data_IF_782866556722
#
_entry.id   IF_782866556722
#
_cell.length_a   1.000
_cell.length_b   1.000
_cell.length_c   1.000
_cell.angle_alpha   90.00
_cell.angle_beta   90.00
_cell.angle_gamma   90.00
#
_symmetry.space_group_name_H-M   'P 1'
#
loop_
_entity.id
_entity.type
_entity.pdbx_description
1 polymer ?
#
# COMPACT_ATOMS: atom_id res chain seq x y z
N UNK A 1 -8.78 1.28 -8.98
CA UNK A 1 -7.97 2.28 -7.66
C UNK A 1 -9.32 3.81 -7.58
N UNK A 2 -9.65 4.53 -6.59
CA UNK A 2 -10.85 5.23 -6.77
C UNK A 2 -9.91 6.64 -5.89
N UNK A 3 -9.91 7.46 -6.49
CA UNK A 3 -9.37 8.76 -5.85
C UNK A 3 -9.79 10.14 -5.24
N UNK A 4 -10.02 10.66 -4.69
CA UNK A 4 -10.71 11.74 -4.21
C UNK A 4 -9.88 12.58 -3.26
N UNK A 5 -10.38 13.92 -2.68
CA UNK A 5 -9.75 14.95 -2.54
C UNK A 5 -9.03 15.88 -3.24
N UNK A 6 -8.01 16.63 -3.02
CA UNK A 6 -7.03 17.57 -3.95
C UNK A 6 -6.62 17.03 -4.76
N UNK A 7 -7.12 16.92 -6.06
CA UNK A 7 -6.60 16.28 -7.00
C UNK A 7 -5.52 16.95 -8.15
N UNK A 8 -5.45 18.55 -8.01
CA UNK A 8 -5.13 19.26 -8.60
C UNK A 8 -3.80 19.97 -7.43
N UNK A 9 -3.71 19.63 -6.37
CA UNK A 9 -3.04 20.30 -5.96
C UNK A 9 -0.99 20.18 -6.43
N UNK A 10 -0.77 20.75 -6.24
CA UNK A 10 0.87 21.03 -6.65
C UNK A 10 1.78 21.91 -5.43
N UNK A 11 3.01 20.54 -5.19
CA UNK A 11 4.08 21.13 -4.45
C UNK A 11 5.02 20.81 -4.96
N UNK A 12 6.81 21.16 -4.55
CA UNK A 12 8.00 20.91 -4.74
C UNK A 12 8.01 20.05 -4.06
N UNK A 13 8.59 18.61 -4.88
CA UNK A 13 8.98 17.24 -4.32
C UNK A 13 9.75 16.79 -5.34
N UNK A 14 10.76 15.87 -5.38
CA UNK A 14 11.32 14.57 -5.89
C UNK A 14 10.23 13.88 -6.72
N UNK A 15 9.83 13.84 -8.02
CA UNK A 15 9.06 13.07 -8.42
C UNK A 15 9.37 11.71 -8.39
N UNK A 16 10.55 11.12 -8.35
CA UNK A 16 11.38 9.71 -8.24
C UNK A 16 11.11 9.41 -6.71
N UNK A 17 11.01 9.83 -5.99
CA UNK A 17 10.53 9.06 -4.58
C UNK A 17 9.72 8.97 -4.48
N UNK A 18 8.45 9.73 -4.77
CA UNK A 18 7.10 10.10 -4.53
C UNK A 18 6.48 8.71 -5.15
N UNK A 19 7.13 8.79 -6.79
CA UNK A 19 6.27 7.66 -7.42
C UNK A 19 6.84 5.77 -6.89
N UNK A 20 8.41 5.78 -6.22
CA UNK A 20 8.96 4.80 -5.55
C UNK A 20 7.38 4.32 -4.25
N UNK A 21 7.62 5.84 -3.62
CA UNK A 21 6.37 5.07 -2.19
C UNK A 21 5.18 4.79 -2.86
N UNK A 22 4.78 5.63 -3.83
CA UNK A 22 3.24 4.88 -4.62
C UNK A 22 3.34 3.83 -5.05
N UNK A 23 4.12 3.37 -5.52
CA UNK A 23 4.28 1.85 -6.67
C UNK A 23 4.32 0.81 -4.99
N UNK A 24 5.29 1.56 -4.30
CA UNK A 24 5.25 0.30 -3.35
C UNK A 24 4.17 -0.16 -2.84
N UNK A 25 3.47 1.29 -1.92
CA UNK A 25 2.16 1.31 -1.29
C UNK A 25 0.79 0.60 -2.20
N UNK A 26 1.04 0.98 -3.63
CA UNK A 26 0.07 0.31 -4.49
C UNK A 26 -0.04 -0.97 -4.51
N UNK A 27 0.83 -1.56 -5.34
CA UNK A 27 1.37 -3.10 -5.03
C UNK A 27 1.04 -3.48 -4.08
N UNK A 28 1.68 -3.31 -2.51
CA UNK A 28 0.96 -4.19 -1.20
C UNK A 28 -0.62 -3.94 -1.03
N UNK A 29 -1.09 -2.82 -1.43
CA UNK A 29 -2.23 -2.53 -0.96
C UNK A 29 -3.39 -3.63 -1.74
N UNK A 30 -3.00 -3.60 -3.28
CA UNK A 30 -3.48 -4.49 -4.32
C UNK A 30 -3.06 -5.98 -3.89
N UNK A 31 -2.07 -6.46 -3.84
CA UNK A 31 -1.55 -7.70 -3.93
C UNK A 31 -2.27 -7.79 -2.36
N UNK A 32 -2.55 -7.28 -1.07
CA UNK A 32 -3.68 -8.04 0.07
C UNK A 32 -4.87 -8.21 -0.44
N UNK A 33 -5.72 -6.89 -1.02
CA UNK A 33 -6.89 -7.31 -1.83
C UNK A 33 -7.31 -8.47 -2.96
N UNK A 34 -6.30 -8.71 -3.57
CA UNK A 34 -6.18 -9.58 -4.61
C UNK A 34 -6.29 -11.35 -3.60
N UNK A 35 -5.22 -11.09 -2.36
CA UNK A 35 -5.06 -12.80 -1.93
C UNK A 35 -6.55 -12.95 -1.03
N UNK A 36 -7.11 -11.83 -0.55
CA UNK A 36 -8.20 -12.09 0.60
C UNK A 36 -9.21 -12.84 -0.67
N UNK A 37 -9.47 -11.73 -1.49
CA UNK A 37 -10.65 -11.24 -2.51
C UNK A 37 -10.48 -12.12 -3.61
N UNK A 38 -9.42 -12.26 -4.29
CA UNK A 38 -9.38 -13.08 -5.65
C UNK A 38 -9.59 -14.35 -5.72
N UNK A 39 -10.13 -15.46 -4.83
CA UNK A 39 -10.73 -16.43 -4.81
C UNK A 39 -12.42 -16.79 -4.32
N UNK A 40 -13.57 -16.81 -4.90
CA UNK A 40 -14.35 -17.47 -4.53
C UNK A 40 -14.40 -18.54 -3.98
N UNK A 41 -15.46 -18.84 -3.18
CA UNK A 41 -15.47 -20.15 -2.16
C UNK A 41 -15.88 -21.36 -3.43
N UNK A 42 -16.51 -20.89 -4.72
CA UNK A 42 -17.27 -21.93 -5.01
C UNK A 42 -17.23 -21.74 -6.70
N UNK A 43 -16.31 -20.67 -6.88
CA UNK A 43 -16.03 -21.31 -8.43
C UNK A 43 -14.65 -20.95 -8.80
N UNK A 44 -13.82 -21.72 -9.76
CA UNK A 44 -12.51 -22.07 -9.68
C UNK A 44 -11.92 -20.66 -10.38
N UNK A 45 -12.73 -20.09 -11.14
CA UNK A 45 -11.94 -18.60 -11.95
C UNK A 45 -11.89 -17.69 -11.10
N UNK A 46 -10.42 -17.11 -10.54
CA UNK A 46 -10.07 -15.88 -10.17
C UNK A 46 -10.79 -14.26 -10.76
N UNK A 47 -11.22 -13.45 -9.51
CA UNK A 47 -11.64 -12.34 -9.42
C UNK A 47 -10.68 -11.69 -10.32
N UNK A 48 -10.78 -10.80 -10.78
CA UNK A 48 -10.11 -9.72 -11.35
C UNK A 48 -11.21 -8.31 -11.68
N UNK A 49 -10.22 -7.00 -11.85
CA UNK A 49 -11.15 -5.77 -12.28
C UNK A 49 -11.78 -5.29 -11.13
N UNK A 50 -13.59 -4.99 -11.65
CA UNK A 50 -14.34 -4.21 -10.78
C UNK A 50 -14.83 -5.42 -9.77
N UNK A 51 -14.29 -6.83 -9.77
CA UNK A 51 -15.18 -7.41 -8.88
C UNK A 51 -14.24 -7.27 -7.73
N UNK A 52 -13.05 -6.68 -7.72
CA UNK A 52 -12.40 -6.74 -6.34
C UNK A 52 -13.14 -5.48 -5.70
N UNK A 53 -12.91 -5.30 -4.45
CA UNK A 53 -12.63 -3.98 -3.87
C UNK A 53 -11.79 -3.06 -4.01
N UNK A 54 -12.02 -1.86 -4.25
CA UNK A 54 -11.31 -0.58 -4.87
C UNK A 54 -9.96 -0.47 -3.78
N UNK A 55 -9.09 -0.02 -3.89
CA UNK A 55 -8.01 0.98 -3.19
C UNK A 55 -8.62 2.29 -3.30
N UNK A 56 -8.63 2.60 -2.39
CA UNK A 56 -9.10 4.30 -2.29
C UNK A 56 -7.71 5.09 -1.99
N UNK A 57 -7.81 6.53 -2.60
CA UNK A 57 -6.36 7.43 -1.98
C UNK A 57 -7.47 8.80 -2.20
N UNK A 58 -7.46 9.32 -1.06
CA UNK A 58 -7.65 10.48 -0.19
C UNK A 58 -6.00 11.51 -0.17
N UNK A 59 -6.19 12.50 -1.10
CA UNK A 59 -5.43 13.91 -0.97
C UNK A 59 -5.88 14.83 -0.67
N UNK A 60 -5.25 14.95 1.03
CA UNK A 60 -5.24 16.31 1.53
C UNK A 60 -4.60 17.11 1.68
N UNK A 61 -4.11 18.36 1.72
CA UNK A 61 -3.26 19.58 1.31
C UNK A 61 -3.79 20.78 2.71
N UNK A 62 -3.07 21.40 2.97
CA UNK A 62 -2.95 22.51 3.84
C UNK A 62 -1.48 22.89 4.10
N UNK A 63 -0.77 22.96 5.20
CA UNK A 63 0.54 23.06 5.76
C UNK A 63 1.67 21.27 5.06
N UNK A 64 0.79 20.50 5.40
CA UNK A 64 1.32 19.48 4.89
C UNK A 64 0.41 18.88 3.56
N UNK A 65 1.02 17.78 2.82
CA UNK A 65 0.24 17.46 1.57
C UNK A 65 0.48 15.73 2.52
N UNK A 66 -0.79 15.31 2.54
CA UNK A 66 -1.27 13.89 2.90
C UNK A 66 -1.99 12.79 1.92
N UNK A 67 -1.16 12.00 1.63
CA UNK A 67 -1.98 10.95 0.24
C UNK A 67 -2.24 9.66 1.01
N UNK A 68 -3.43 9.86 1.54
CA UNK A 68 -3.59 7.99 2.34
C UNK A 68 -4.28 6.89 1.05
N UNK A 69 -3.44 5.94 1.66
CA UNK A 69 -3.79 4.81 0.51
C UNK A 69 -4.73 3.37 1.55
N UNK A 70 -6.09 3.43 1.49
CA UNK A 70 -6.79 2.50 2.05
C UNK A 70 -7.12 1.00 1.20
N UNK A 71 -7.13 0.58 1.65
CA UNK A 71 -8.02 -1.16 0.63
C UNK A 71 -8.34 -2.13 1.72
N UNK A 72 -9.04 -2.89 1.17
CA UNK A 72 -9.64 -3.66 1.82
C UNK A 72 -9.23 -5.01 1.77
N UNK A 73 -7.82 -5.27 2.03
CA UNK A 73 -6.88 -6.56 2.05
C UNK A 73 -7.04 -7.28 3.41
N UNK A 74 -7.57 -7.19 4.21
CA UNK A 74 -8.15 -7.70 5.44
C UNK A 74 -7.27 -7.23 6.59
N UNK A 75 -6.35 -6.16 6.13
CA UNK A 75 -5.24 -5.90 7.23
C UNK A 75 -3.83 -6.96 7.80
N UNK A 76 -3.21 -6.08 8.33
CA UNK A 76 -1.90 -6.83 8.77
C UNK A 76 -2.47 -7.91 10.17
N UNK A 77 -1.56 -9.02 10.57
CA UNK A 77 -1.91 -9.82 11.67
C UNK A 77 -1.28 -8.87 12.81
N UNK A 78 -1.82 -8.81 13.76
CA UNK A 78 -0.98 -8.11 14.67
C UNK A 78 0.20 -8.62 15.65
N UNK A 79 0.89 -9.98 15.44
CA UNK A 79 2.09 -10.34 15.90
C UNK A 79 3.23 -9.81 14.98
N UNK A 80 2.88 -9.22 13.19
CA UNK A 80 3.50 -9.19 12.05
C UNK A 80 3.84 -7.36 11.86
N UNK A 81 2.66 -7.02 12.28
CA UNK A 81 2.67 -5.42 12.38
C UNK A 81 4.27 -4.67 12.88
N UNK A 82 4.90 -5.09 13.60
CA UNK A 82 6.22 -4.11 14.24
C UNK A 82 6.96 -4.31 13.61
N UNK A 83 6.98 -6.04 12.39
CA UNK A 83 8.01 -6.46 11.80
C UNK A 83 8.16 -5.74 10.50
N UNK A 84 6.93 -4.65 10.02
CA UNK A 84 6.72 -4.73 8.64
C UNK A 84 7.88 -3.22 8.29
N UNK A 85 8.41 -2.83 9.04
CA UNK A 85 9.44 -1.99 9.20
C UNK A 85 10.73 -2.19 9.30
N UNK A 86 11.04 -3.51 9.02
CA UNK A 86 12.01 -4.10 9.03
C UNK A 86 12.55 -4.58 7.35
N UNK A 87 13.96 -3.79 7.33
CA UNK A 87 14.34 -4.09 5.58
C UNK A 87 14.57 -5.87 5.74
N UNK A 88 14.05 -6.37 4.77
CA UNK A 88 13.73 -8.14 4.24
C UNK A 88 12.76 -8.90 5.13
N UNK A 89 12.34 -8.38 5.51
CA UNK A 89 10.58 -8.78 6.23
C UNK A 89 9.74 -8.99 5.03
N UNK A 90 9.54 -9.98 4.85
CA UNK A 90 8.23 -10.32 3.85
C UNK A 90 7.10 -11.11 4.30
N UNK A 91 5.74 -11.31 3.76
CA UNK A 91 5.14 -12.06 3.94
C UNK A 91 4.59 -13.05 2.88
N UNK A 92 5.33 -12.67 1.73
CA UNK A 92 5.21 -13.38 0.70
C UNK A 92 5.70 -14.95 0.51
N UNK A 93 5.14 -15.57 -0.41
CA UNK A 93 6.14 -17.16 -0.60
C UNK A 93 7.11 -16.60 -1.40
N UNK A 94 8.28 -17.31 -0.84
CA UNK A 94 9.76 -17.02 -1.39
C UNK A 94 9.58 -17.70 -2.86
N UNK A 95 10.12 -17.16 -3.71
CA UNK A 95 9.91 -17.33 -5.36
C UNK A 95 9.15 -16.83 -5.89
N UNK A 96 8.09 -16.07 -5.63
CA UNK A 96 6.89 -14.85 -6.35
C UNK A 96 7.79 -13.73 -6.49
N UNK A 97 9.52 -13.38 -6.91
CA UNK A 97 9.95 -12.60 -6.62
C UNK A 97 9.73 -10.90 -7.53
N UNK A 98 8.51 -10.87 -8.10
CA UNK A 98 8.80 -9.89 -9.16
C UNK A 98 7.59 -8.92 -8.45
N UNK A 99 6.17 -9.15 -7.97
CA UNK A 99 5.55 -8.25 -7.31
C UNK A 99 5.86 -7.64 -5.86
N UNK A 100 5.79 -8.89 -5.05
CA UNK A 100 6.14 -8.29 -3.48
C UNK A 100 7.62 -7.92 -3.26
N UNK A 101 8.94 -8.10 -4.05
CA UNK A 101 9.89 -7.88 -3.85
C UNK A 101 10.38 -8.59 -2.71
N UNK A 102 11.98 -7.95 -2.37
CA UNK A 102 13.03 -8.77 -1.25
C UNK A 102 12.40 -8.02 0.63
N UNK A 103 11.23 -7.21 0.84
CA UNK A 103 11.07 -6.92 1.54
C UNK A 103 11.37 -5.55 2.12
N UNK A 104 11.87 -4.84 1.27
CA UNK A 104 12.19 -2.96 1.02
C UNK A 104 11.14 -1.94 0.74
N UNK A 105 10.27 -2.63 0.21
CA UNK A 105 9.70 -1.66 0.41
C UNK A 105 8.90 -0.45 1.16
N UNK A 106 8.17 -1.12 2.06
CA UNK A 106 7.79 -0.31 2.87
C UNK A 106 8.66 0.73 3.82
N UNK A 107 9.48 0.00 4.46
CA UNK A 107 11.07 0.74 5.08
C UNK A 107 12.34 1.72 3.93
N UNK A 108 11.77 1.72 2.74
CA UNK A 108 12.50 2.46 2.15
C UNK A 108 11.65 3.60 1.43
N UNK A 109 10.51 3.27 1.74
CA UNK A 109 9.44 4.01 1.45
C UNK A 109 9.00 5.32 2.41
N UNK A 110 9.45 4.90 3.61
CA UNK A 110 9.31 5.83 4.95
C UNK A 110 10.63 6.53 4.86
N UNK A 111 11.65 6.10 4.43
CA UNK A 111 12.60 6.69 4.22
C UNK A 111 12.83 8.10 3.21
N UNK A 112 12.21 7.76 2.24
CA UNK A 112 12.39 8.85 1.33
C UNK A 112 11.11 9.74 1.63
N UNK A 113 9.79 9.39 2.20
CA UNK A 113 9.65 10.17 3.01
C UNK A 113 9.84 11.50 3.95
N UNK A 114 10.89 10.50 5.02
CA UNK A 114 11.47 11.39 5.96
C UNK A 114 13.01 12.28 5.62
N UNK A 115 13.44 11.95 4.22
CA UNK A 115 14.33 12.79 4.27
C UNK A 115 14.13 14.57 3.55
N UNK A 116 12.61 13.99 3.61
CA UNK A 116 11.86 15.84 2.92
C UNK A 116 11.18 16.42 4.30
N UNK A 117 11.61 15.50 5.38
CA UNK A 117 10.47 16.38 6.87
C UNK A 117 9.15 15.60 7.03
N UNK A 118 8.91 14.77 5.83
CA UNK A 118 7.56 14.41 6.26
C UNK A 118 7.80 12.76 6.79
N UNK A 119 6.21 12.05 6.87
CA UNK A 119 6.44 10.63 7.42
C UNK A 119 5.72 9.73 6.81
N UNK A 120 5.76 8.22 7.07
CA UNK A 120 4.45 7.58 6.58
C UNK A 120 4.24 6.48 7.89
N UNK A 121 2.82 6.30 7.86
CA UNK A 121 1.89 6.14 9.11
C UNK A 121 1.25 4.88 8.70
N UNK A 122 1.23 3.63 9.25
CA UNK A 122 0.23 2.53 8.70
C UNK A 122 -1.16 2.32 9.91
N UNK A 123 -2.05 2.81 9.89
CA UNK A 123 -3.03 2.34 10.43
C UNK A 123 -4.03 1.47 10.58
N UNK A 124 -4.01 0.13 11.09
CA UNK A 124 -3.72 -1.11 10.93
C UNK A 124 -5.54 -1.76 11.07
N UNK A 125 -6.55 -2.17 10.33
CA UNK A 125 -7.70 -2.82 10.96
C UNK A 125 -7.86 -3.93 10.68
N UNK A 126 -7.44 -5.20 11.54
CA UNK A 126 -7.76 -6.25 11.81
C UNK A 126 -9.20 -6.64 10.65
N UNK A 127 -8.71 -7.59 10.08
CA UNK A 127 -9.89 -8.68 9.08
C UNK A 127 -11.02 -7.27 7.91
N UNK A 128 -10.37 -6.11 7.75
CA UNK A 128 -10.84 -5.09 7.19
C UNK A 128 -9.73 -4.60 5.91
N UNK A 129 -8.95 -3.80 6.57
CA UNK A 129 -7.95 -3.21 5.79
C UNK A 129 -7.33 -2.32 6.54
#
# INVERSE_FOLDING_TARGET
VYIDGLKDIRCSYIPEHLYTIMLELLKNSMRATVELHGRQSNSHEPLFGESLPPTRITICGGEDIIIRISDRGGGIPPHSFGRIWNFSFSTAPQGIGELAGFGHGLPLSRRYARYWGGDMDVFNMENLG
#
